data_IF_194989066854
#
_entry.id   IF_194989066854
#
_cell.length_a   1.000
_cell.length_b   1.000
_cell.length_c   1.000
_cell.angle_alpha   90.00
_cell.angle_beta   90.00
_cell.angle_gamma   90.00
#
_symmetry.space_group_name_H-M   'P 1'
#
loop_
_entity.id
_entity.type
_entity.pdbx_description
1 polymer ?
#
# COMPACT_ATOMS: atom_id res chain seq x y z
N UNK A 1 -29.69 -3.93 -8.34
CA UNK A 1 -29.03 -5.05 -8.06
C UNK A 1 -28.01 -4.75 -8.21
N UNK A 2 -27.01 -3.83 -7.60
CA UNK A 2 -25.73 -3.45 -8.29
C UNK A 2 -24.46 -4.20 -7.38
N UNK A 3 -24.30 -5.19 -6.68
CA UNK A 3 -23.54 -6.08 -6.09
C UNK A 3 -22.69 -6.70 -6.70
N UNK A 4 -22.13 -6.49 -7.57
CA UNK A 4 -21.22 -7.78 -9.16
C UNK A 4 -20.00 -7.88 -8.87
N UNK A 5 -19.32 -6.82 -8.11
CA UNK A 5 -17.99 -6.69 -7.48
C UNK A 5 -17.33 -6.73 -6.32
N UNK A 6 -17.82 -7.12 -5.31
CA UNK A 6 -17.75 -6.66 -4.08
C UNK A 6 -16.96 -5.67 -3.49
N UNK A 7 -16.37 -5.15 -2.19
CA UNK A 7 -15.68 -3.89 -2.61
C UNK A 7 -14.41 -3.76 -3.11
N UNK A 8 -14.11 -2.58 -3.10
CA UNK A 8 -13.27 -2.29 -4.49
C UNK A 8 -11.86 -2.85 -4.36
N UNK A 9 -11.23 -3.03 -5.38
CA UNK A 9 -9.86 -3.43 -4.99
C UNK A 9 -8.46 -2.50 -3.96
N UNK A 10 -8.36 -3.36 -3.15
CA UNK A 10 -7.03 -2.16 -2.37
C UNK A 10 -5.65 -2.11 -2.81
N UNK A 11 -5.24 -0.76 -3.19
CA UNK A 11 -4.15 -0.96 -3.90
C UNK A 11 -2.98 -0.01 -2.76
N UNK A 12 -2.02 -0.61 -2.92
CA UNK A 12 -0.69 0.19 -2.12
C UNK A 12 0.07 0.61 -3.61
N UNK A 13 0.10 2.13 -3.07
CA UNK A 13 0.61 2.79 -4.19
C UNK A 13 2.53 2.47 -3.76
N UNK A 14 3.50 2.40 -4.19
CA UNK A 14 4.71 2.61 -3.66
C UNK A 14 5.36 3.37 -4.75
N UNK A 15 5.65 4.96 -3.73
CA UNK A 15 6.92 5.48 -4.72
C UNK A 15 8.23 5.46 -4.38
N UNK A 16 8.84 4.78 -4.43
CA UNK A 16 10.27 5.06 -4.14
C UNK A 16 11.39 5.17 -5.61
N UNK A 17 12.38 6.41 -5.71
CA UNK A 17 13.13 6.28 -6.58
C UNK A 17 14.35 5.37 -6.86
N UNK A 18 15.23 5.30 -8.26
CA UNK A 18 15.99 3.70 -8.25
C UNK A 18 16.84 3.59 -6.77
N UNK A 19 15.95 2.83 -6.19
CA UNK A 19 16.64 2.34 -5.32
C UNK A 19 17.17 1.16 -4.91
N UNK A 20 18.03 0.53 -4.03
CA UNK A 20 18.75 -0.98 -3.78
C UNK A 20 17.28 -1.49 -3.70
N UNK A 21 17.08 -3.26 -3.61
CA UNK A 21 16.36 -3.95 -3.06
C UNK A 21 16.57 -4.34 -2.01
N UNK A 22 17.19 -3.74 -1.07
CA UNK A 22 18.06 -3.92 0.31
C UNK A 22 16.82 -2.46 0.90
N UNK A 23 17.13 -1.00 0.31
CA UNK A 23 16.53 -0.20 1.06
C UNK A 23 15.00 0.05 0.60
N UNK A 24 14.52 -0.71 -0.81
CA UNK A 24 13.11 -0.97 -0.79
C UNK A 24 12.58 -2.26 0.38
N UNK A 25 13.06 -3.32 0.72
CA UNK A 25 12.83 -3.72 1.78
C UNK A 25 12.88 -2.90 3.03
N UNK A 26 14.00 -2.01 3.54
CA UNK A 26 14.15 -1.36 4.71
C UNK A 26 12.32 -0.50 4.97
N UNK A 27 12.43 -0.23 3.69
CA UNK A 27 11.15 0.69 3.57
C UNK A 27 9.70 0.59 3.95
N UNK A 28 9.52 -0.81 3.06
CA UNK A 28 8.61 -1.57 3.39
C UNK A 28 8.31 -2.48 4.26
N UNK A 29 9.60 -3.12 5.58
CA UNK A 29 9.44 -3.16 6.55
C UNK A 29 9.13 -2.35 7.75
N UNK A 30 9.12 -1.08 7.16
CA UNK A 30 8.85 0.57 8.34
C UNK A 30 7.26 0.50 8.23
N UNK A 31 6.65 0.42 6.78
CA UNK A 31 6.13 1.12 7.07
C UNK A 31 4.54 0.35 6.22
N UNK A 32 4.54 -1.22 5.98
CA UNK A 32 3.86 -2.11 5.48
C UNK A 32 2.47 -2.48 6.45
N UNK A 33 2.88 -2.68 7.90
CA UNK A 33 2.22 -2.82 8.69
C UNK A 33 1.05 -1.32 8.80
N UNK A 34 1.76 -0.36 8.73
CA UNK A 34 0.67 0.68 8.56
C UNK A 34 -0.23 0.93 7.43
N UNK A 35 0.31 0.64 6.42
CA UNK A 35 -0.45 0.59 5.01
C UNK A 35 -1.89 -0.23 4.94
N UNK A 36 -1.10 -1.40 5.65
CA UNK A 36 -2.53 -2.58 5.84
C UNK A 36 -3.21 -2.33 6.47
N UNK A 37 -3.39 -1.24 7.93
CA UNK A 37 -4.53 -1.45 8.78
C UNK A 37 -5.27 -0.12 8.33
N UNK A 38 -4.40 0.81 7.56
CA UNK A 38 -5.31 1.78 6.93
C UNK A 38 -6.07 1.09 5.57
N UNK A 39 -5.78 -0.17 5.08
CA UNK A 39 -6.66 -0.71 3.91
C UNK A 39 -7.86 -1.72 4.67
N UNK A 40 -7.29 -2.00 6.11
CA UNK A 40 -7.89 -2.86 6.96
C UNK A 40 -9.40 -1.49 6.93
N UNK A 41 -9.50 -0.49 7.08
CA UNK A 41 -10.03 0.83 7.42
C UNK A 41 -10.86 1.33 6.69
N UNK A 42 -10.38 0.51 5.41
CA UNK A 42 -11.54 1.08 4.34
C UNK A 42 -11.01 1.53 3.36
N UNK A 43 -9.42 1.86 3.79
CA UNK A 43 -9.06 2.74 2.47
C UNK A 43 -9.00 2.01 1.43
N UNK A 44 -9.05 2.73 0.21
CA UNK A 44 -8.97 2.08 -1.47
C UNK A 44 -7.97 2.14 -1.78
N UNK A 45 -7.11 3.49 -1.49
CA UNK A 45 -5.14 3.31 -1.77
C UNK A 45 -4.86 3.55 -0.81
N UNK A 46 -3.74 3.41 -0.79
CA UNK A 46 -2.69 3.77 0.53
C UNK A 46 -1.47 3.98 -0.47
N UNK A 47 -0.96 4.74 -0.04
CA UNK A 47 0.68 5.58 -0.42
C UNK A 47 1.82 5.14 0.19
N UNK A 48 3.13 4.76 -0.12
CA UNK A 48 3.94 4.61 0.07
C UNK A 48 5.14 5.49 -0.06
N UNK A 49 5.74 6.53 0.45
CA UNK A 49 6.72 7.17 -0.20
C UNK A 49 8.02 6.98 0.58
N UNK A 50 9.21 6.05 -0.60
CA UNK A 50 10.50 6.10 0.19
C UNK A 50 11.62 7.28 -0.43
N UNK A 51 11.78 7.98 0.32
CA UNK A 51 12.47 9.14 -0.12
C UNK A 51 13.74 8.66 0.33
#
# INVERSE_FOLDING_TARGET
MVDRLGPPPQIIWLTSGNTSNYRLRSILSATLQEALELLRSGEALVEISGD
#
